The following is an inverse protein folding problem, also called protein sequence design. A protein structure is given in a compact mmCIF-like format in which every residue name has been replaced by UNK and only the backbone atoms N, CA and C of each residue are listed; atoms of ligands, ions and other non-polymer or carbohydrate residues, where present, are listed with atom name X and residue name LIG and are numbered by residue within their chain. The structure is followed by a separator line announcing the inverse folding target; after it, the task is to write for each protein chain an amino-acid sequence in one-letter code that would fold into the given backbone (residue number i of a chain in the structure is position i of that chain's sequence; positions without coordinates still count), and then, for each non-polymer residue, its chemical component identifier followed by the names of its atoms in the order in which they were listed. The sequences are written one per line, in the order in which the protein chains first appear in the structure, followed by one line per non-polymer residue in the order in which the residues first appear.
data_IF_555841271459
#
_entry.id   IF_555841271459
#
_cell.length_a   1.000
_cell.length_b   1.000
_cell.length_c   1.000
_cell.angle_alpha   90.00
_cell.angle_beta   90.00
_cell.angle_gamma   90.00
#
_symmetry.space_group_name_H-M   'P 1'
#
loop_
_entity.id
_entity.type
_entity.pdbx_description
1 polymer ?
#
# COMPACT_ATOMS: atom_id res chain seq x y z
N UNK A 1 10.80 -6.88 36.11
CA UNK A 1 9.88 -7.84 35.74
C UNK A 1 9.11 -7.19 34.18
N UNK A 2 9.84 -7.04 33.04
CA UNK A 2 9.85 -6.02 31.91
C UNK A 2 10.58 -6.62 30.62
N UNK A 3 11.43 -7.82 31.18
CA UNK A 3 12.54 -8.15 29.50
C UNK A 3 11.71 -9.73 29.29
N UNK A 4 11.03 -10.14 29.60
CA UNK A 4 10.43 -11.39 29.57
C UNK A 4 9.34 -11.51 28.79
N UNK A 5 8.42 -10.36 28.11
CA UNK A 5 7.22 -10.02 27.41
C UNK A 5 7.44 -10.08 25.66
N UNK A 6 8.55 -9.81 25.88
CA UNK A 6 9.12 -9.37 24.03
C UNK A 6 9.56 -10.90 23.76
N UNK A 7 9.29 -11.75 23.88
CA UNK A 7 9.19 -13.04 23.54
C UNK A 7 9.01 -13.69 22.35
N UNK A 8 9.03 -12.81 21.04
CA UNK A 8 9.66 -13.42 19.68
C UNK A 8 10.61 -11.29 19.36
N UNK A 9 11.40 -12.08 18.77
CA UNK A 9 11.90 -10.59 18.21
C UNK A 9 11.46 -10.29 17.08
N UNK A 10 10.97 -8.66 17.40
CA UNK A 10 9.91 -8.13 16.02
C UNK A 10 11.42 -8.11 14.66
N UNK A 11 10.93 -9.33 13.58
CA UNK A 11 11.39 -9.08 12.44
C UNK A 11 12.19 -7.79 12.24
N UNK A 12 13.40 -7.56 12.79
CA UNK A 12 14.34 -6.34 12.01
C UNK A 12 14.22 -5.70 10.56
N UNK A 13 14.14 -7.14 9.46
CA UNK A 13 13.41 -6.53 8.30
C UNK A 13 12.86 -5.68 7.96
N UNK A 14 11.41 -6.04 8.78
CA UNK A 14 10.11 -5.52 8.43
C UNK A 14 10.26 -4.03 9.45
N UNK A 15 10.45 -4.12 10.15
CA UNK A 15 11.09 -2.37 11.07
C UNK A 15 11.59 -1.84 9.70
N UNK A 16 12.45 -1.76 9.58
CA UNK A 16 13.77 -1.04 8.45
C UNK A 16 12.06 -0.96 7.03
N UNK A 17 12.15 -1.69 6.54
CA UNK A 17 11.04 -1.76 5.44
C UNK A 17 10.18 -0.93 5.63
N UNK A 18 9.26 -1.02 6.63
CA UNK A 18 8.30 0.26 7.30
C UNK A 18 8.55 1.80 7.56
N UNK A 19 9.60 1.61 7.98
CA UNK A 19 10.15 3.04 8.47
C UNK A 19 10.88 3.61 6.92
N UNK A 20 11.41 2.73 5.71
CA UNK A 20 11.92 3.30 4.79
C UNK A 20 10.68 3.64 3.90
N UNK A 21 9.68 2.95 3.63
CA UNK A 21 8.55 3.06 3.00
C UNK A 21 7.39 4.46 3.81
N UNK A 22 7.36 4.66 5.09
CA UNK A 22 6.95 5.39 5.62
C UNK A 22 7.82 6.92 5.30
N UNK A 23 8.87 7.35 4.79
CA UNK A 23 9.81 8.51 4.73
C UNK A 23 9.59 8.37 3.04
N UNK A 24 9.72 7.41 2.44
CA UNK A 24 8.97 7.54 0.75
C UNK A 24 7.92 7.78 0.42
N UNK A 25 6.63 7.11 1.59
CA UNK A 25 5.34 8.04 1.37
C UNK A 25 5.28 9.68 1.38
N UNK A 26 6.23 9.98 2.95
CA UNK A 26 6.03 11.56 2.98
C UNK A 26 6.80 11.83 2.12
N UNK A 27 7.83 11.49 1.23
CA UNK A 27 8.23 12.11 -0.04
C UNK A 27 7.56 12.62 -0.93
N UNK A 28 6.66 11.57 -1.32
CA UNK A 28 5.79 11.46 -2.38
C UNK A 28 4.43 12.65 -1.99
N UNK A 29 3.98 12.81 -1.33
CA UNK A 29 2.79 13.13 -1.03
C UNK A 29 3.38 14.61 -0.65
N UNK A 30 5.02 15.40 -0.41
CA UNK A 30 5.53 16.20 -0.22
C UNK A 30 5.57 16.65 -1.84
N UNK A 31 5.88 15.98 -2.68
CA UNK A 31 6.27 16.42 -4.02
C UNK A 31 4.82 16.58 -4.84
N UNK A 32 3.82 15.89 -4.38
CA UNK A 32 2.37 15.82 -4.65
C UNK A 32 1.49 16.88 -4.61
N UNK A 33 1.67 17.61 -3.57
CA UNK A 33 1.20 18.70 -2.86
C UNK A 33 1.58 20.09 -3.54
N UNK A 34 3.25 19.76 -3.52
CA UNK A 34 3.85 21.08 -4.25
C UNK A 34 3.48 21.17 -5.73
N UNK A 35 3.26 20.27 -6.63
CA UNK A 35 3.26 20.06 -8.14
C UNK A 35 1.60 20.75 -8.26
N UNK A 36 0.71 20.28 -7.29
CA UNK A 36 -0.53 20.66 -7.06
C UNK A 36 -0.74 22.06 -7.19
N UNK A 37 -0.01 22.94 -6.25
CA UNK A 37 0.25 24.40 -5.06
C UNK A 37 0.34 24.73 -6.83
N UNK A 38 1.69 24.59 -7.47
CA UNK A 38 2.07 25.32 -8.76
C UNK A 38 0.80 25.27 -9.79
N UNK A 39 0.09 24.06 -10.05
CA UNK A 39 -0.55 23.79 -11.21
C UNK A 39 -2.39 24.92 -10.54
N UNK A 40 -2.60 25.21 -9.63
CA UNK A 40 -3.59 25.75 -9.44
C UNK A 40 -3.71 27.51 -9.90
N UNK A 41 -4.35 27.85 -9.95
CA UNK A 41 -4.58 29.25 -10.23
C UNK A 41 -5.96 29.85 -8.73
N UNK A 42 -5.16 30.60 -8.29
CA UNK A 42 -6.15 31.24 -7.11
C UNK A 42 -6.69 30.51 -5.53
N UNK A 43 -6.08 30.56 -4.79
CA UNK A 43 -6.34 29.47 -3.29
C UNK A 43 -7.91 30.20 -2.73
N UNK A 44 -8.68 29.21 -2.63
CA UNK A 44 -9.78 29.05 -1.58
C UNK A 44 -9.12 28.70 -0.69
N UNK A 45 -9.06 29.19 0.40
CA UNK A 45 -8.66 28.73 2.16
C UNK A 45 -9.41 28.28 2.46
N UNK A 46 -9.40 26.71 2.42
CA UNK A 46 -10.51 25.62 2.56
C UNK A 46 -9.87 25.05 4.14
N UNK A 47 -10.80 25.01 5.00
CA UNK A 47 -9.76 24.70 6.26
C UNK A 47 -10.43 23.06 6.59
N UNK A 48 -9.14 22.40 6.72
CA UNK A 48 -8.97 21.18 7.40
C UNK A 48 -10.30 20.43 8.25
N UNK A 49 -11.33 21.17 8.47
CA UNK A 49 -12.48 20.80 9.26
C UNK A 49 -14.16 20.32 8.48
N UNK A 50 -13.41 20.50 7.41
CA UNK A 50 -14.77 20.03 6.25
C UNK A 50 -14.51 18.59 5.57
N UNK A 51 -15.61 18.03 6.25
CA UNK A 51 -15.71 16.44 6.03
C UNK A 51 -15.81 16.42 4.45
N UNK A 52 -16.21 17.25 3.89
CA UNK A 52 -16.37 17.18 2.42
C UNK A 52 -14.81 17.17 1.43
N UNK A 53 -13.76 17.87 2.75
CA UNK A 53 -13.14 18.06 1.53
C UNK A 53 -11.69 17.41 2.64
N UNK A 54 -11.91 16.63 3.40
CA UNK A 54 -11.15 15.93 4.55
C UNK A 54 -9.74 14.79 3.66
N UNK A 55 -10.21 14.61 2.43
CA UNK A 55 -9.22 13.27 1.68
C UNK A 55 -8.63 14.82 0.91
N UNK A 56 -8.61 15.79 1.05
CA UNK A 56 -8.18 16.57 -0.26
C UNK A 56 -7.04 17.59 0.34
N UNK A 57 -6.11 16.73 0.81
CA UNK A 57 -4.84 17.56 1.16
C UNK A 57 -4.32 18.85 0.32
N UNK A 58 -4.17 20.21 0.73
CA UNK A 58 -3.90 20.90 -0.04
C UNK A 58 -2.28 21.37 0.61
N UNK A 59 -2.39 21.29 1.96
CA UNK A 59 -0.97 21.87 2.59
C UNK A 59 -0.45 20.32 3.24
N UNK A 60 1.22 20.22 2.71
CA UNK A 60 1.69 19.03 3.56
C UNK A 60 1.64 19.11 5.20
N UNK A 61 1.73 20.19 5.40
CA UNK A 61 1.29 20.36 7.07
C UNK A 61 1.01 19.43 7.75
N UNK A 62 -0.59 19.95 7.53
CA UNK A 62 -1.77 19.37 7.72
C UNK A 62 -2.10 18.09 7.75
N UNK A 63 -1.63 17.03 6.69
CA UNK A 63 -1.11 16.36 6.47
C UNK A 63 -0.42 15.46 7.50
N UNK A 64 1.08 16.12 7.84
CA UNK A 64 2.13 15.59 8.67
C UNK A 64 1.36 15.51 10.14
N UNK A 65 0.68 16.40 10.52
CA UNK A 65 -0.09 16.93 11.65
C UNK A 65 -1.04 15.66 12.26
N UNK A 66 -2.18 15.31 10.83
CA UNK A 66 -2.77 14.69 11.36
C UNK A 66 -3.23 13.21 11.36
N UNK A 67 -1.86 12.77 10.52
CA UNK A 67 -1.14 11.50 10.41
C UNK A 67 -0.30 11.57 11.99
N UNK A 68 0.53 11.86 12.27
CA UNK A 68 1.18 12.15 13.40
C UNK A 68 0.26 12.07 14.81
N UNK A 69 -0.62 12.65 15.05
CA UNK A 69 -1.83 12.95 15.94
C UNK A 69 -2.79 11.52 15.59
N UNK A 70 -2.67 11.03 14.73
CA UNK A 70 -3.48 9.83 15.04
C UNK A 70 -2.96 8.67 15.19
N UNK A 71 -1.17 8.22 14.49
CA UNK A 71 -0.54 7.54 14.99
C UNK A 71 0.14 7.53 16.84
N UNK A 72 -0.55 8.63 17.12
CA UNK A 72 0.07 9.00 18.71
C UNK A 72 -1.04 8.32 19.19
N UNK A 73 -2.29 8.44 19.11
CA UNK A 73 -3.18 8.07 19.51
C UNK A 73 -3.64 6.51 19.57
N UNK A 74 -3.43 6.13 18.41
CA UNK A 74 -3.12 4.94 18.03
C UNK A 74 -2.27 3.86 18.93
N UNK A 75 -0.75 4.65 19.16
CA UNK A 75 0.36 4.41 20.05
C UNK A 75 -0.08 4.02 21.61
N UNK A 76 -0.93 5.25 22.42
CA UNK A 76 -1.03 5.39 23.10
C UNK A 76 -2.02 4.16 23.76
N UNK A 77 -3.58 3.96 22.66
CA UNK A 77 -4.09 2.78 22.91
C UNK A 77 -3.65 1.56 22.97
N UNK A 78 -2.65 1.00 22.29
CA UNK A 78 -1.88 -0.30 21.85
C UNK A 78 -0.90 -0.17 23.35
N UNK A 79 -0.16 1.13 23.92
CA UNK A 79 0.31 0.60 25.09
C UNK A 79 -0.64 0.66 26.23
N UNK A 80 -1.86 1.28 25.94
CA UNK A 80 -2.78 0.58 27.28
C UNK A 80 -3.35 -0.91 27.26
N UNK A 81 -3.29 -1.45 26.17
CA UNK A 81 -3.93 -2.32 25.81
C UNK A 81 -3.23 -4.08 25.75
N UNK A 82 -1.81 -3.26 25.20
CA UNK A 82 -0.60 -4.56 25.22
C UNK A 82 -0.64 -5.85 26.01
N UNK A 83 -1.50 -5.44 27.24
CA UNK A 83 -1.52 -7.00 27.57
C UNK A 83 -2.69 -7.61 27.61
N UNK A 84 -3.54 -7.10 26.62
CA UNK A 84 -4.71 -8.08 26.53
C UNK A 84 -4.18 -8.96 25.13
N UNK A 85 -3.86 -10.13 24.95
CA UNK A 85 -3.59 -10.58 23.96
C UNK A 85 -4.84 -10.95 22.60
N UNK A 86 -5.78 -10.87 23.05
CA UNK A 86 -6.39 -10.84 21.39
C UNK A 86 -6.43 -9.28 20.57
N UNK A 87 -6.56 -8.78 21.53
CA UNK A 87 -6.11 -6.65 20.84
C UNK A 87 -5.02 -7.12 20.00
N UNK A 88 -3.72 -7.78 20.79
CA UNK A 88 -2.45 -7.20 19.99
C UNK A 88 -2.60 -8.33 18.60
N UNK A 89 -3.09 -9.68 18.65
CA UNK A 89 -3.17 -10.34 17.65
C UNK A 89 -4.52 -9.78 16.64
N UNK A 90 -5.57 -9.27 16.78
CA UNK A 90 -6.55 -8.95 16.30
C UNK A 90 -5.65 -7.41 15.25
N UNK A 91 -5.13 -6.66 16.25
CA UNK A 91 -4.39 -5.53 15.93
C UNK A 91 -3.27 -6.15 14.64
N UNK A 92 -2.62 -7.00 14.87
CA UNK A 92 -1.81 -7.53 14.02
C UNK A 92 -2.66 -8.27 12.47
N UNK A 93 -3.45 -8.77 12.80
CA UNK A 93 -4.24 -9.40 11.98
C UNK A 93 -4.79 -8.62 10.68
N UNK A 94 -5.70 -7.39 11.15
CA UNK A 94 -5.96 -5.90 10.50
C UNK A 94 -4.73 -5.60 10.11
N UNK A 95 -3.87 -5.09 10.40
CA UNK A 95 -2.93 -5.14 9.54
C UNK A 95 -2.51 -5.59 8.71
N UNK A 96 -2.24 -6.75 8.54
CA UNK A 96 -1.69 -7.59 7.78
C UNK A 96 -2.69 -7.83 6.30
N UNK A 97 -4.29 -7.95 7.02
CA UNK A 97 -5.36 -7.55 6.34
C UNK A 97 -4.94 -6.67 5.21
N UNK A 98 -5.11 -5.47 6.14
CA UNK A 98 -5.11 -3.88 4.89
C UNK A 98 -4.30 -3.63 4.31
N UNK A 99 -2.72 -4.77 4.33
CA UNK A 99 -1.79 -4.33 3.69
C UNK A 99 -2.36 -5.75 2.29
N UNK A 100 -2.71 -6.86 2.85
CA UNK A 100 -2.90 -7.57 1.80
C UNK A 100 -3.98 -7.36 0.25
N UNK A 101 -5.02 -6.12 1.07
CA UNK A 101 -6.39 -5.14 0.17
C UNK A 101 -5.43 -4.08 -0.79
N UNK A 102 -3.92 -3.72 -0.33
CA UNK A 102 -3.85 -2.60 -1.15
C UNK A 102 -3.31 -2.85 -2.52
N UNK A 103 -3.35 -4.21 -3.02
CA UNK A 103 -3.47 -4.67 -4.42
C UNK A 103 -4.72 -4.93 -5.05
N UNK A 104 -5.58 -5.03 -4.46
CA UNK A 104 -7.59 -5.05 -4.59
C UNK A 104 -7.89 -3.85 -5.52
N UNK A 105 -8.07 -2.49 -5.06
CA UNK A 105 -8.55 -1.34 -5.97
C UNK A 105 -7.83 -1.39 -7.58
N UNK A 106 -6.35 -1.44 -7.32
CA UNK A 106 -5.50 -1.78 -8.57
C UNK A 106 -6.06 -2.93 -9.78
N UNK A 107 -6.39 -4.11 -9.25
CA UNK A 107 -7.10 -5.22 -9.42
C UNK A 107 -8.31 -4.75 -10.50
N UNK A 108 -9.01 -4.47 -9.56
CA UNK A 108 -10.85 -3.81 -10.01
C UNK A 108 -10.55 -2.65 -11.00
N UNK A 109 -9.69 -1.94 -10.84
CA UNK A 109 -9.14 -0.78 -11.90
C UNK A 109 -8.94 -1.18 -13.36
N UNK A 110 -7.95 -2.10 -12.87
CA UNK A 110 -7.71 -2.57 -14.69
C UNK A 110 -8.58 -3.58 -14.95
N UNK A 111 -9.31 -4.37 -13.90
CA UNK A 111 -10.72 -5.04 -14.58
C UNK A 111 -11.83 -4.40 -15.22
N UNK A 112 -12.19 -3.11 -14.92
CA UNK A 112 -13.10 -2.54 -15.26
C UNK A 112 -12.84 -1.50 -16.28
N UNK A 113 -11.73 -0.95 -16.16
CA UNK A 113 -11.57 -0.03 -17.60
C UNK A 113 -10.79 -1.02 -18.91
N UNK A 114 -10.24 -2.78 -18.61
CA UNK A 114 -9.89 -3.09 -19.36
C UNK A 114 -8.39 -2.81 -20.07
N UNK A 115 -8.17 -1.71 -19.42
CA UNK A 115 -6.46 -1.34 -20.15
C UNK A 115 -5.68 -0.75 -18.24
N UNK A 116 -4.80 -1.18 -18.85
CA UNK A 116 -3.16 -0.73 -17.77
C UNK A 116 -2.54 0.01 -18.18
N UNK A 117 -2.86 1.35 -18.82
CA UNK A 117 -1.89 2.17 -19.13
C UNK A 117 -1.59 2.93 -17.81
N UNK A 118 -0.41 3.81 -18.15
CA UNK A 118 0.22 4.26 -17.01
C UNK A 118 0.80 2.93 -15.65
N UNK A 119 0.70 2.19 -15.79
CA UNK A 119 1.17 0.87 -15.32
C UNK A 119 2.50 0.34 -15.72
N UNK A 120 3.44 0.07 -15.42
CA UNK A 120 4.93 -0.21 -15.26
C UNK A 120 5.06 -1.76 -15.14
N UNK A 121 5.36 -2.66 -16.13
CA UNK A 121 5.25 -4.17 -15.86
C UNK A 121 6.17 -4.57 -15.20
N UNK A 122 7.65 -3.39 -15.03
CA UNK A 122 8.91 -3.75 -14.26
C UNK A 122 8.26 -3.99 -12.62
N UNK A 123 7.85 -2.56 -12.16
CA UNK A 123 7.28 -2.52 -11.00
C UNK A 123 5.65 -3.92 -10.38
N UNK A 124 5.15 -4.11 -11.12
CA UNK A 124 4.08 -4.97 -10.44
C UNK A 124 5.20 -6.57 -10.53
N UNK A 125 5.99 -6.62 -11.61
CA UNK A 125 7.44 -7.34 -11.00
C UNK A 125 8.15 -7.37 -9.90
N UNK A 126 8.12 -6.22 -9.26
CA UNK A 126 9.38 -6.20 -8.00
C UNK A 126 8.22 -6.31 -6.94
N UNK A 127 6.98 -5.82 -7.17
CA UNK A 127 5.75 -5.98 -6.04
C UNK A 127 5.82 -7.73 -5.65
N UNK A 128 6.00 -8.34 -7.24
CA UNK A 128 5.46 -9.98 -6.62
C UNK A 128 6.50 -10.30 -6.33
N UNK A 129 8.06 -10.30 -6.69
CA UNK A 129 9.24 -10.47 -6.51
C UNK A 129 8.93 -10.37 -4.41
N UNK A 130 8.75 -9.27 -4.05
CA UNK A 130 8.63 -9.07 -2.81
C UNK A 130 7.58 -9.85 -2.08
N UNK A 131 7.41 -9.41 -2.51
CA UNK A 131 5.75 -10.10 -1.67
C UNK A 131 6.09 -11.58 -1.81
N UNK A 132 6.88 -12.27 -2.71
CA UNK A 132 7.18 -13.63 -2.58
C UNK A 132 8.04 -13.78 -1.45
N UNK A 133 9.12 -13.06 -1.63
CA UNK A 133 10.46 -13.07 -1.03
C UNK A 133 9.75 -13.03 0.55
N UNK A 134 8.91 -12.29 0.98
CA UNK A 134 8.85 -11.47 2.40
C UNK A 134 7.94 -13.14 3.03
N UNK A 135 6.73 -13.57 2.00
CA UNK A 135 6.32 -14.64 2.11
C UNK A 135 7.36 -15.90 2.72
N UNK A 136 8.10 -16.06 1.84
CA UNK A 136 9.00 -17.39 1.78
C UNK A 136 10.16 -16.91 3.07
N UNK A 137 10.13 -15.76 3.77
CA UNK A 137 10.65 -15.11 5.13
C UNK A 137 9.91 -15.44 5.99
N UNK A 138 8.41 -15.60 6.00
CA UNK A 138 7.59 -15.84 6.91
C UNK A 138 7.61 -17.20 7.44
N UNK A 139 7.69 -18.18 6.27
CA UNK A 139 7.47 -19.77 6.36
C UNK A 139 8.43 -20.34 6.86
N UNK A 140 9.85 -19.89 6.43
CA UNK A 140 11.38 -20.50 6.77
C UNK A 140 11.53 -19.81 8.63
N UNK A 141 11.18 -18.71 8.90
CA UNK A 141 10.92 -17.93 10.43
C UNK A 141 10.08 -19.13 11.43
N UNK A 142 8.87 -19.86 10.53
CA UNK A 142 7.88 -20.47 11.45
C UNK A 142 7.31 -18.91 12.09
N UNK A 143 6.69 -18.01 11.37
CA UNK A 143 5.71 -17.09 11.53
C UNK A 143 4.41 -17.15 11.67
N UNK A 144 3.92 -16.52 12.96
CA UNK A 144 1.92 -16.85 12.91
C UNK A 144 1.39 -17.04 11.61
N UNK A 145 0.49 -17.91 11.66
CA UNK A 145 -0.14 -18.28 10.52
C UNK A 145 -0.97 -17.42 9.80
N UNK A 146 -1.01 -16.09 10.75
CA UNK A 146 -1.59 -14.69 9.77
C UNK A 146 -0.99 -13.91 8.88
N UNK A 147 0.33 -14.39 8.81
CA UNK A 147 1.76 -13.78 8.01
C UNK A 147 1.71 -14.39 6.63
N UNK A 148 1.77 -16.08 6.84
CA UNK A 148 1.68 -16.68 5.59
C UNK A 148 0.55 -16.36 4.91
N UNK A 149 -0.60 -17.30 5.78
CA UNK A 149 -2.21 -16.67 4.90
C UNK A 149 -1.94 -15.12 4.20
N UNK A 150 -1.87 -14.29 5.04
CA UNK A 150 -1.91 -12.45 4.32
C UNK A 150 -0.77 -12.36 3.40
N UNK A 151 0.03 -12.92 3.66
CA UNK A 151 1.47 -12.78 2.41
C UNK A 151 1.31 -13.68 0.95
N UNK A 152 0.37 -15.06 1.21
CA UNK A 152 0.12 -15.70 0.20
C UNK A 152 -0.86 -15.25 -0.25
N UNK A 153 -2.44 -14.41 -0.09
CA UNK A 153 -3.50 -13.84 -0.78
C UNK A 153 -1.93 -12.50 -1.64
N UNK A 154 -1.46 -11.64 -1.11
CA UNK A 154 -0.58 -10.96 -1.71
C UNK A 154 0.17 -11.02 -2.76
N UNK A 155 0.68 -12.04 -3.08
CA UNK A 155 1.43 -12.93 -4.29
C UNK A 155 0.00 -13.74 -5.13
N UNK A 156 -1.22 -13.65 -4.59
CA UNK A 156 -2.39 -14.57 -5.57
C UNK A 156 -2.85 -12.89 -5.86
N UNK A 157 -2.45 -11.73 -5.47
CA UNK A 157 -3.34 -10.64 -6.05
C UNK A 157 -2.20 -9.82 -7.19
N UNK A 158 -1.00 -10.07 -6.80
CA UNK A 158 -0.07 -9.80 -7.58
C UNK A 158 0.20 -10.53 -8.91
N UNK A 159 -0.24 -11.67 -8.76
CA UNK A 159 -0.57 -12.65 -9.92
C UNK A 159 -1.46 -12.11 -10.86
N UNK A 160 -2.24 -12.06 -10.42
CA UNK A 160 -3.46 -11.78 -10.75
C UNK A 160 -3.47 -10.24 -11.63
N UNK A 161 -3.17 -9.24 -11.21
CA UNK A 161 -2.61 -8.12 -11.58
C UNK A 161 -1.53 -8.23 -12.82
N UNK A 162 0.05 -9.15 -12.64
CA UNK A 162 0.44 -9.20 -13.80
C UNK A 162 -0.29 -9.93 -14.71
N UNK A 163 -1.27 -10.93 -14.62
CA UNK A 163 -2.17 -11.65 -15.81
C UNK A 163 -2.41 -10.57 -17.03
N UNK A 164 -3.29 -9.90 -15.93
CA UNK A 164 -4.40 -8.62 -16.62
C UNK A 164 -3.22 -7.99 -17.55
N UNK A 165 -2.29 -7.48 -17.00
CA UNK A 165 -1.11 -6.65 -17.62
C UNK A 165 -0.57 -7.29 -18.80
N UNK A 166 -0.11 -8.77 -18.67
CA UNK A 166 -0.16 -9.13 -20.25
C UNK A 166 -1.19 -9.32 -21.07
N UNK A 167 -2.35 -9.63 -20.23
CA UNK A 167 -3.72 -10.21 -21.68
C UNK A 167 -4.12 -8.62 -22.45
N UNK A 168 -4.22 -7.85 -21.67
CA UNK A 168 -4.63 -6.23 -22.12
C UNK A 168 -3.65 -5.76 -22.95
N UNK A 169 -2.00 -5.76 -22.54
CA UNK A 169 -1.27 -5.32 -23.34
C UNK A 169 -0.82 -6.04 -24.66
N UNK A 170 -1.20 -7.31 -24.31
CA UNK A 170 -1.39 -8.10 -26.04
C UNK A 170 -2.53 -8.13 -26.97
N UNK A 171 -3.88 -7.67 -25.87
CA UNK A 171 -5.03 -7.14 -27.09
C UNK A 171 -4.98 -6.12 -27.58
N UNK A 172 -3.93 -5.15 -26.96
CA UNK A 172 -3.89 -3.41 -27.66
C UNK A 172 -3.47 -3.78 -28.60
N UNK A 173 -1.66 -4.39 -28.49
CA UNK A 173 -0.92 -4.72 -29.88
C UNK A 173 -1.62 -4.98 -30.78
N UNK A 174 -2.24 -6.45 -30.63
CA UNK A 174 -3.13 -6.93 -31.72
C UNK A 174 -3.83 -5.92 -32.67
N UNK A 175 -4.78 -5.25 -31.85
CA UNK A 175 -5.36 -4.12 -32.85
C UNK A 175 -5.08 -3.20 -33.03
N UNK A 176 -3.77 -2.53 -32.48
CA UNK A 176 -2.87 -1.60 -33.61
C UNK A 176 -2.25 -2.10 -34.51
N UNK A 177 -1.96 -3.24 -34.53
CA UNK A 177 -1.32 -3.67 -35.27
C UNK A 177 -2.17 -4.40 -37.03
N UNK A 178 -3.58 -4.59 -36.16
CA UNK A 178 -5.07 -4.97 -37.14
C UNK A 178 -4.87 -3.67 -38.26
N UNK A 179 -4.85 -2.56 -37.66
CA UNK A 179 -5.47 -0.71 -37.83
C UNK A 179 -4.57 -0.14 -38.62
N UNK A 180 -3.44 -0.85 -38.56
CA UNK A 180 -2.21 -0.18 -39.69
C UNK A 180 -2.55 -0.93 -40.84
N UNK A 181 -2.21 -2.56 -41.10
CA UNK A 181 -2.83 -3.18 -41.86
C UNK A 181 -3.96 -3.00 -42.77
N UNK A 182 -5.04 -2.32 -42.65
CA UNK A 182 -6.08 -1.99 -43.27
C UNK A 182 -5.79 -0.40 -43.43
N UNK A 183 -5.10 0.30 -43.10
CA UNK A 183 -4.15 1.82 -43.83
C UNK A 183 -3.99 1.96 -44.99
N UNK A 184 -2.90 0.65 -44.82
CA UNK A 184 -2.03 0.19 -46.15
C UNK A 184 -2.75 -0.27 -47.32
#
# INVERSE_FOLDING_TARGET
MLCGKFGVHYELPLLIQSLIMTVTMLVMMHICVTVKKESAPTTIHRSIWDINYFWKWTDFREYLIFTGLFSLVGFIITLLLINVSVFVELLGFASLFTEAMLGLPQFWRNYKHKSTEGMSIQMVLFWLSGDTFKTIYFIMRGAPVQFVVCGSLQVMVDIAILSQVVVYRKKRQHFISASLSIKS
#
